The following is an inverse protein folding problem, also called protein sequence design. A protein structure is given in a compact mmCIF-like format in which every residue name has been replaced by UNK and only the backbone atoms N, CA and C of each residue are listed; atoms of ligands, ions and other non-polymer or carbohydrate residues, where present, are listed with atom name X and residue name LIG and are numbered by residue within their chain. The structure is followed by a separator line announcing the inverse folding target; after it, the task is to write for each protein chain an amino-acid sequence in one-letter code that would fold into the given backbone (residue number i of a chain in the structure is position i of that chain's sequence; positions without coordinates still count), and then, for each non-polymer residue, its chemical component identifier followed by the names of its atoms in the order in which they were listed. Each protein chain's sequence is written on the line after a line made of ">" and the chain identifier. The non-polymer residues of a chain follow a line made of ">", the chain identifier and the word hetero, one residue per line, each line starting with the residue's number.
data_IF_269108888659
#
_entry.id   IF_269108888659
#
_cell.length_a   1.000
_cell.length_b   1.000
_cell.length_c   1.000
_cell.angle_alpha   90.00
_cell.angle_beta   90.00
_cell.angle_gamma   90.00
#
_symmetry.space_group_name_H-M   'P 1'
#
loop_
_entity.id
_entity.type
_entity.pdbx_description
1 polymer ?
#
# COMPACT_ATOMS: atom_id res chain seq x y z
N UNK A 1 49.08 9.52 50.73
CA UNK A 1 47.62 9.07 50.57
C UNK A 1 46.95 9.87 49.35
N UNK A 2 46.57 9.30 48.12
CA UNK A 2 46.42 10.07 47.04
C UNK A 2 45.34 9.10 46.80
N UNK A 3 43.91 9.02 46.86
CA UNK A 3 43.24 7.77 46.19
C UNK A 3 43.18 8.85 44.46
N UNK A 4 42.90 7.88 43.67
CA UNK A 4 43.16 8.25 42.19
C UNK A 4 41.51 7.94 41.69
N UNK A 5 40.63 9.05 41.53
CA UNK A 5 39.23 8.38 41.36
C UNK A 5 39.12 8.19 39.63
N UNK A 6 38.69 6.71 39.37
CA UNK A 6 38.80 6.42 38.39
C UNK A 6 37.56 7.21 37.88
N UNK A 7 37.02 7.44 35.89
CA UNK A 7 36.38 8.36 35.61
C UNK A 7 35.13 7.04 35.36
N UNK A 8 33.53 7.18 35.40
CA UNK A 8 32.75 6.22 35.19
C UNK A 8 32.26 5.96 33.99
N UNK A 9 33.07 4.42 33.70
CA UNK A 9 32.99 3.63 32.17
C UNK A 9 31.71 3.89 31.74
N UNK A 10 31.25 4.73 31.11
CA UNK A 10 30.05 4.97 29.84
C UNK A 10 29.46 3.76 29.88
N UNK A 11 28.71 2.72 30.12
CA UNK A 11 28.48 1.34 29.02
C UNK A 11 27.63 2.22 28.05
N UNK A 12 28.04 2.15 26.83
CA UNK A 12 27.46 2.48 25.86
C UNK A 12 26.32 0.99 25.62
N UNK A 13 25.16 1.52 26.05
CA UNK A 13 24.04 0.62 25.65
C UNK A 13 23.54 0.22 24.41
N UNK A 14 24.42 -0.60 23.48
CA UNK A 14 23.81 -0.66 22.20
C UNK A 14 22.22 -1.33 22.55
N UNK A 15 21.83 -0.34 22.07
CA UNK A 15 20.37 -0.46 21.57
C UNK A 15 20.48 -1.86 20.50
N UNK A 16 19.88 -2.39 20.32
CA UNK A 16 19.06 -3.22 19.53
C UNK A 16 19.15 -2.73 18.36
N UNK A 17 20.37 -2.88 17.41
CA UNK A 17 19.82 -2.36 15.82
C UNK A 17 18.67 -3.41 15.59
N UNK A 18 17.49 -2.60 15.43
CA UNK A 18 16.27 -3.02 14.78
C UNK A 18 16.68 -3.23 13.09
N UNK A 19 16.84 -4.61 13.13
CA UNK A 19 17.09 -4.94 11.42
C UNK A 19 16.06 -4.81 11.02
N UNK A 20 15.60 -4.25 10.73
CA UNK A 20 14.61 -3.73 9.79
C UNK A 20 15.13 -4.42 8.16
N UNK A 21 14.77 -5.46 8.44
CA UNK A 21 15.16 -6.18 6.68
C UNK A 21 13.30 -6.67 7.40
N UNK A 22 12.89 -5.97 7.35
CA UNK A 22 11.34 -6.72 7.07
C UNK A 22 11.20 -6.24 5.26
N UNK A 23 11.12 -7.73 4.48
CA UNK A 23 11.08 -8.03 3.33
C UNK A 23 9.72 -6.94 3.03
N UNK A 24 9.88 -5.93 2.32
CA UNK A 24 9.14 -4.92 1.61
C UNK A 24 8.17 -5.70 0.71
N UNK A 25 7.77 -6.30 0.36
CA UNK A 25 7.44 -6.84 -0.98
C UNK A 25 6.99 -5.69 -1.81
N UNK A 26 7.02 -5.28 -3.03
CA UNK A 26 7.12 -4.50 -4.12
C UNK A 26 5.90 -5.10 -4.95
N UNK A 27 4.91 -4.37 -5.01
CA UNK A 27 3.80 -4.82 -6.19
C UNK A 27 4.05 -3.69 -7.34
N UNK A 28 3.95 -4.55 -8.72
CA UNK A 28 3.81 -3.71 -10.03
C UNK A 28 2.30 -3.91 -10.25
N UNK A 29 1.65 -2.48 -10.20
CA UNK A 29 0.41 -3.00 -10.74
C UNK A 29 -0.05 -1.48 -12.12
N UNK A 30 -0.54 -2.26 -12.68
CA UNK A 30 -1.13 -1.16 -14.24
C UNK A 30 -2.42 -0.42 -13.30
N UNK A 31 -1.75 1.06 -13.73
CA UNK A 31 -3.23 2.53 -13.52
C UNK A 31 -3.60 3.00 -14.28
N UNK A 32 -4.85 3.39 -14.78
CA UNK A 32 -5.04 5.08 -15.66
C UNK A 32 -4.24 6.24 -14.88
N UNK A 33 -3.74 6.91 -15.81
CA UNK A 33 -2.74 8.08 -15.81
C UNK A 33 -3.55 8.90 -14.73
N UNK A 34 -4.91 8.95 -15.42
CA UNK A 34 -5.41 10.17 -14.51
C UNK A 34 -6.06 9.85 -13.00
N UNK A 35 -6.14 8.63 -12.82
CA UNK A 35 -5.99 8.02 -11.34
C UNK A 35 -5.13 8.69 -10.63
N UNK A 36 -3.48 8.46 -11.37
CA UNK A 36 -2.06 8.26 -10.61
C UNK A 36 -2.48 9.65 -10.19
N UNK A 37 -2.71 10.89 -11.16
CA UNK A 37 -2.54 12.17 -11.27
C UNK A 37 -3.52 12.73 -9.68
N UNK A 38 -4.65 12.16 -9.29
CA UNK A 38 -5.58 12.40 -8.74
C UNK A 38 -4.91 11.83 -6.92
N UNK A 39 -4.51 10.77 -7.23
CA UNK A 39 -4.04 10.29 -5.95
C UNK A 39 -2.78 11.25 -5.67
N UNK A 40 -1.71 12.00 -6.85
CA UNK A 40 -0.70 12.25 -6.18
C UNK A 40 -1.20 13.99 -6.22
N UNK A 41 -2.56 14.32 -6.51
CA UNK A 41 -2.71 15.78 -6.19
C UNK A 41 -3.41 15.67 -4.62
N UNK A 42 -4.16 14.81 -4.56
CA UNK A 42 -4.94 14.26 -3.17
C UNK A 42 -3.77 14.53 -2.13
N UNK A 43 -2.21 13.31 -2.35
CA UNK A 43 -1.71 13.45 -1.34
C UNK A 43 -0.66 14.91 -1.13
N UNK A 44 -0.50 15.69 -2.41
CA UNK A 44 0.09 16.90 -2.35
C UNK A 44 -0.44 18.21 -0.88
N UNK A 45 -1.79 17.86 -1.61
CA UNK A 45 -3.01 18.51 -0.72
C UNK A 45 -2.85 18.71 0.71
N UNK A 46 -2.16 16.92 1.14
CA UNK A 46 -2.20 17.08 2.50
C UNK A 46 -0.81 16.85 2.94
N UNK A 47 -0.26 17.17 2.48
CA UNK A 47 1.35 17.39 2.50
C UNK A 47 2.41 16.29 2.69
N UNK A 48 1.69 15.32 2.08
CA UNK A 48 2.32 13.71 1.96
C UNK A 48 3.25 13.70 0.71
N UNK A 49 4.30 13.46 1.07
CA UNK A 49 5.39 12.56 -0.02
C UNK A 49 5.05 11.44 -0.60
N UNK A 50 5.63 11.12 -1.69
CA UNK A 50 5.67 10.07 -2.38
C UNK A 50 5.83 8.62 -1.22
N UNK A 51 6.66 8.73 -0.80
CA UNK A 51 6.86 7.57 0.47
C UNK A 51 5.45 7.34 1.10
N UNK A 52 4.54 8.57 1.03
CA UNK A 52 3.36 8.09 2.36
C UNK A 52 2.14 7.55 0.80
N UNK A 53 2.40 7.23 -0.44
CA UNK A 53 1.67 6.62 -1.01
C UNK A 53 1.43 5.46 -1.21
N UNK A 54 2.58 4.52 -0.84
CA UNK A 54 2.67 3.08 -0.30
C UNK A 54 1.43 2.83 0.92
N UNK A 55 1.41 3.69 2.05
CA UNK A 55 0.78 3.66 3.02
C UNK A 55 -0.52 4.05 2.82
N UNK A 56 -1.15 5.18 2.14
CA UNK A 56 -2.28 5.41 1.73
C UNK A 56 -3.29 4.40 0.66
N UNK A 57 -2.08 3.80 0.05
CA UNK A 57 -2.44 2.38 -0.74
C UNK A 57 -2.78 1.37 0.19
N UNK A 58 -2.24 1.08 1.06
CA UNK A 58 -2.06 0.17 1.75
C UNK A 58 -3.33 0.20 2.87
N UNK A 59 -3.90 1.23 3.47
CA UNK A 59 -4.89 1.83 4.41
C UNK A 59 -6.46 1.59 2.98
N UNK A 60 -6.26 2.27 1.95
CA UNK A 60 -6.86 1.56 0.77
C UNK A 60 -7.70 0.26 0.40
N UNK A 61 -6.73 -0.71 1.19
CA UNK A 61 -6.98 -1.83 0.63
C UNK A 61 -7.65 -2.36 1.85
N UNK A 62 -6.92 -1.89 2.95
CA UNK A 62 -7.31 -2.62 4.56
C UNK A 62 -9.39 -2.28 4.31
N UNK A 63 -9.63 -0.60 3.93
CA UNK A 63 -10.80 -0.28 4.05
C UNK A 63 -11.85 -0.54 3.03
N UNK A 64 -11.02 -1.45 1.57
CA UNK A 64 -11.71 -1.90 0.93
C UNK A 64 -12.74 -3.51 1.28
N UNK A 65 -11.50 -4.45 1.71
CA UNK A 65 -11.88 -5.48 2.26
C UNK A 65 -12.75 -5.41 3.57
N UNK A 66 -13.24 -4.60 3.70
CA UNK A 66 -14.40 -4.06 5.14
C UNK A 66 -15.16 -3.93 4.13
N UNK A 67 -15.60 -3.43 2.62
CA UNK A 67 -16.78 -3.35 2.52
C UNK A 67 -17.67 -3.58 1.75
N UNK A 68 -18.83 -4.35 1.85
CA UNK A 68 -19.60 -5.24 1.82
C UNK A 68 -19.54 -5.98 0.19
N UNK A 69 -19.22 -5.08 -0.53
CA UNK A 69 -19.96 -5.10 -1.65
C UNK A 69 -18.45 -5.66 -2.91
N UNK A 70 -17.16 -5.50 -1.94
CA UNK A 70 -15.98 -5.30 -2.70
C UNK A 70 -16.07 -6.38 -3.71
N UNK A 71 -16.32 -7.63 -3.70
CA UNK A 71 -16.08 -8.51 -4.91
C UNK A 71 -16.74 -8.13 -5.72
N UNK A 72 -17.85 -7.97 -6.03
CA UNK A 72 -18.54 -7.59 -6.90
C UNK A 72 -18.07 -6.42 -7.47
N UNK A 73 -17.66 -4.94 -7.15
CA UNK A 73 -16.75 -3.67 -7.58
C UNK A 73 -15.83 -4.25 -8.40
N UNK A 74 -14.80 -5.22 -7.81
CA UNK A 74 -13.43 -6.12 -8.60
C UNK A 74 -14.03 -6.62 -9.64
N UNK A 75 -15.08 -7.22 -9.96
CA UNK A 75 -15.46 -7.89 -10.98
C UNK A 75 -15.78 -7.39 -12.00
N UNK A 76 -16.77 -6.07 -11.76
CA UNK A 76 -16.51 -5.15 -12.55
C UNK A 76 -16.35 -4.04 -13.14
N UNK A 77 -14.63 -4.39 -12.31
CA UNK A 77 -13.64 -3.07 -12.74
C UNK A 77 -13.01 -3.53 -14.07
N UNK A 78 -13.11 -2.49 -14.85
CA UNK A 78 -12.64 -2.62 -15.93
C UNK A 78 -11.38 -1.94 -16.78
N UNK A 79 -10.07 -2.53 -17.11
CA UNK A 79 -8.96 -1.41 -17.40
C UNK A 79 -9.18 -1.26 -18.84
N UNK A 80 -9.42 -0.37 -19.52
CA UNK A 80 -9.39 0.57 -20.83
C UNK A 80 -7.87 0.48 -21.14
N UNK A 81 -7.75 -0.01 -22.91
CA UNK A 81 -6.38 -0.19 -22.92
C UNK A 81 -5.57 0.70 -23.19
N UNK A 82 -5.95 1.98 -23.54
CA UNK A 82 -5.11 2.98 -23.65
C UNK A 82 -4.63 4.17 -21.98
N UNK A 83 -3.70 4.62 -22.16
CA UNK A 83 -3.55 5.56 -21.17
C UNK A 83 -3.01 4.79 -19.44
N UNK A 84 -2.88 3.58 -19.69
CA UNK A 84 -2.16 3.06 -18.61
C UNK A 84 -0.46 3.25 -18.20
N UNK A 85 -0.43 3.18 -16.99
CA UNK A 85 1.34 3.25 -16.45
C UNK A 85 1.41 2.29 -15.31
N UNK A 86 2.50 1.58 -15.32
CA UNK A 86 2.88 0.88 -14.13
C UNK A 86 3.25 1.70 -12.86
N UNK A 87 2.87 1.09 -11.83
CA UNK A 87 3.01 2.12 -10.45
C UNK A 87 3.61 0.70 -9.26
N UNK A 88 4.87 0.86 -9.43
CA UNK A 88 5.81 0.72 -8.10
C UNK A 88 4.96 1.00 -6.78
N UNK A 89 4.34 -0.13 -5.90
CA UNK A 89 3.82 0.18 -4.66
C UNK A 89 4.53 -0.73 -3.84
N UNK A 90 4.88 -0.66 -2.58
CA UNK A 90 5.21 -1.03 -1.65
C UNK A 90 4.01 -1.24 -0.34
N UNK A 91 3.73 -2.25 0.03
CA UNK A 91 2.62 -1.97 0.93
C UNK A 91 2.80 -2.49 2.35
N UNK A 92 2.13 -2.28 3.18
CA UNK A 92 2.13 -2.98 4.44
C UNK A 92 2.05 -4.24 4.72
N UNK A 93 2.37 -4.69 5.72
CA UNK A 93 2.01 -6.39 5.62
C UNK A 93 0.86 -7.00 5.78
N UNK A 94 -0.18 -6.03 6.57
CA UNK A 94 -1.28 -5.95 6.76
C UNK A 94 -2.37 -6.09 5.45
N UNK A 95 -2.08 -5.11 4.86
CA UNK A 95 -2.52 -4.74 3.39
C UNK A 95 -2.11 -5.84 2.54
N UNK A 96 -0.94 -6.39 2.69
CA UNK A 96 -0.29 -7.77 1.25
C UNK A 96 -1.21 -8.43 1.92
N UNK A 97 -1.31 -9.28 3.11
CA UNK A 97 -2.21 -10.36 3.52
C UNK A 97 -3.74 -10.13 3.13
N UNK A 98 -4.14 -9.16 3.66
CA UNK A 98 -5.37 -8.76 3.11
C UNK A 98 -5.38 -9.09 1.51
N UNK A 99 -4.94 -8.40 0.77
CA UNK A 99 -4.68 -8.27 -1.04
C UNK A 99 -4.49 -9.84 -1.19
N UNK A 100 -3.84 -10.77 -0.66
CA UNK A 100 -3.34 -12.28 -0.87
C UNK A 100 -4.93 -12.67 -0.82
N UNK A 101 -5.31 -12.98 0.49
CA UNK A 101 -6.60 -13.15 0.34
C UNK A 101 -8.03 -12.95 -0.62
N UNK A 102 -7.85 -11.26 -1.10
CA UNK A 102 -8.81 -11.09 -1.93
C UNK A 102 -8.41 -12.01 -3.21
N UNK A 103 -7.56 -11.56 -3.15
CA UNK A 103 -6.56 -12.44 -4.93
C UNK A 103 -6.76 -13.65 -5.12
N UNK A 104 -6.40 -14.33 -4.03
CA UNK A 104 -6.93 -15.81 -3.96
C UNK A 104 -8.16 -16.10 -4.31
N UNK A 105 -9.17 -15.50 -3.57
CA UNK A 105 -10.64 -15.70 -3.25
C UNK A 105 -11.05 -15.16 -4.76
N UNK A 106 -10.94 -14.43 -5.57
CA UNK A 106 -11.47 -13.84 -6.81
C UNK A 106 -10.73 -14.83 -8.07
N UNK A 107 -9.57 -15.44 -7.50
CA UNK A 107 -8.73 -16.18 -8.82
C UNK A 107 -9.79 -17.40 -9.00
N UNK A 108 -10.73 -17.87 -7.58
CA UNK A 108 -11.19 -18.89 -7.79
C UNK A 108 -12.60 -18.52 -8.78
N UNK A 109 -12.89 -17.40 -8.42
CA UNK A 109 -14.59 -16.83 -9.05
C UNK A 109 -14.61 -16.57 -10.25
N UNK A 110 -12.92 -15.91 -10.43
CA UNK A 110 -12.87 -15.46 -12.00
C UNK A 110 -11.65 -15.93 -12.48
N UNK A 111 -12.13 -17.41 -12.91
CA UNK A 111 -11.32 -18.31 -14.04
C UNK A 111 -10.87 -17.57 -15.01
N UNK A 112 -9.49 -17.06 -15.30
CA UNK A 112 -8.72 -16.51 -16.41
C UNK A 112 -8.80 -15.15 -16.51
N UNK A 113 -9.26 -14.42 -15.39
CA UNK A 113 -8.52 -12.94 -15.40
C UNK A 113 -7.28 -12.46 -14.96
N UNK A 114 -6.23 -12.22 -15.66
CA UNK A 114 -5.12 -12.38 -14.98
C UNK A 114 -4.35 -11.32 -14.44
N UNK A 115 -5.84 -10.23 -14.50
CA UNK A 115 -5.43 -8.77 -13.94
C UNK A 115 -5.67 -8.49 -12.34
N UNK A 116 -6.09 -9.56 -11.61
CA UNK A 116 -6.84 -9.17 -10.55
C UNK A 116 -6.50 -8.49 -9.38
N UNK A 117 -4.73 -8.67 -9.28
CA UNK A 117 -4.18 -7.72 -8.55
C UNK A 117 -4.48 -6.32 -8.66
N UNK A 118 -4.30 -6.25 -10.25
CA UNK A 118 -4.36 -4.92 -10.16
C UNK A 118 -5.75 -4.13 -9.91
N UNK A 119 -6.62 -4.88 -11.03
CA UNK A 119 -7.92 -4.68 -10.67
C UNK A 119 -8.31 -4.20 -8.90
N UNK A 120 -8.16 -5.15 -8.05
CA UNK A 120 -8.26 -4.93 -6.87
C UNK A 120 -7.86 -3.80 -6.23
N UNK A 121 -6.33 -3.34 -6.35
CA UNK A 121 -5.66 -2.31 -6.18
C UNK A 121 -6.17 -0.79 -6.52
N UNK A 122 -7.05 -0.98 -8.24
CA UNK A 122 -7.02 0.06 -8.66
C UNK A 122 -8.84 0.24 -7.98
N UNK A 123 -10.02 -0.78 -7.79
CA UNK A 123 -10.75 -0.59 -6.99
C UNK A 123 -10.82 0.18 -5.99
N UNK A 124 -9.22 -0.16 -4.68
CA UNK A 124 -9.41 0.28 -3.53
C UNK A 124 -9.05 1.76 -3.19
N UNK A 125 -8.03 2.20 -4.41
CA UNK A 125 -7.94 3.44 -4.77
C UNK A 125 -9.39 4.57 -5.11
N UNK A 126 -9.85 3.69 -6.20
CA UNK A 126 -11.44 4.72 -6.51
C UNK A 126 -12.10 4.77 -4.91
N UNK A 127 -12.57 3.61 -4.46
CA UNK A 127 -13.41 3.58 -3.55
C UNK A 127 -12.50 4.77 -2.54
N UNK A 128 -11.61 4.64 -2.14
CA UNK A 128 -10.80 5.98 -0.80
C UNK A 128 -10.89 7.09 -2.07
N UNK A 129 -10.38 7.53 -3.48
CA UNK A 129 -11.07 8.98 -3.93
C UNK A 129 -12.40 9.28 -3.80
N UNK A 130 -13.17 8.12 -3.97
CA UNK A 130 -14.44 8.45 -3.86
C UNK A 130 -15.08 9.05 -2.40
N UNK A 131 -14.18 8.27 -1.45
CA UNK A 131 -14.29 8.94 -0.10
C UNK A 131 -13.88 9.87 0.67
N UNK A 132 -12.79 10.36 -0.08
CA UNK A 132 -11.96 11.47 -0.15
C UNK A 132 -12.12 12.74 -0.83
N UNK A 133 -13.76 12.25 -1.28
CA UNK A 133 -14.46 13.93 -2.57
C UNK A 133 -13.43 13.92 -3.96
N UNK A 134 -12.92 13.44 -4.45
CA UNK A 134 -12.08 13.83 -5.33
C UNK A 134 -12.62 13.54 -6.19
N UNK A 135 -13.36 11.97 -6.69
CA UNK A 135 -14.20 11.67 -7.77
C UNK A 135 -15.75 12.01 -7.30
#
# INVERSE_FOLDING_TARGET
>A
MVKALNPPIRRKSKLPKIVVGAVTRRFSIRIPVKMLEEVNELLARDGKNGHQKGKWISQAIEHLYYDEDYVELIKEEWLERKNNVPLQVTLTKEAEEILIKIVDRLKEECSGRKDILSATIRVAITAALIRCGVL
#
